data_IF_559783109548
#
_entry.id   IF_559783109548
#
_cell.length_a   1.000
_cell.length_b   1.000
_cell.length_c   1.000
_cell.angle_alpha   90.00
_cell.angle_beta   90.00
_cell.angle_gamma   90.00
#
_symmetry.space_group_name_H-M   'P 1'
#
loop_
_entity.id
_entity.type
_entity.pdbx_description
1 polymer ?
#
# COMPACT_ATOMS: atom_id res chain seq x y z
N UNK A 1 -16.94 -5.50 -11.24
CA UNK A 1 -15.82 -6.53 -10.31
C UNK A 1 -15.03 -7.19 -11.10
N UNK A 2 -15.50 -7.94 -11.84
CA UNK A 2 -14.74 -8.92 -12.23
C UNK A 2 -13.82 -9.11 -13.27
N UNK A 3 -14.27 -7.17 -14.08
CA UNK A 3 -12.74 -7.16 -15.59
C UNK A 3 -11.88 -6.64 -14.97
N UNK A 4 -11.57 -6.00 -13.35
CA UNK A 4 -10.43 -5.00 -12.76
C UNK A 4 -8.97 -6.63 -12.68
N UNK A 5 -9.56 -7.99 -12.86
CA UNK A 5 -8.51 -8.82 -12.94
C UNK A 5 -8.19 -9.90 -13.80
N UNK A 6 -9.05 -9.23 -15.15
CA UNK A 6 -9.40 -11.03 -15.83
C UNK A 6 -7.99 -10.89 -16.54
N UNK A 7 -7.52 -11.62 -16.81
CA UNK A 7 -6.87 -12.57 -17.88
C UNK A 7 -5.13 -11.95 -17.18
N UNK A 8 -5.23 -11.19 -15.85
CA UNK A 8 -3.97 -10.79 -15.98
C UNK A 8 -3.11 -11.49 -14.76
N UNK A 9 -1.87 -11.88 -14.94
CA UNK A 9 -0.72 -11.96 -14.29
C UNK A 9 -1.15 -11.63 -12.20
N UNK A 10 -0.76 -11.90 -11.41
CA UNK A 10 -0.74 -12.57 -10.23
C UNK A 10 -0.24 -11.88 -9.82
N UNK A 11 0.75 -10.93 -9.78
CA UNK A 11 1.26 -9.82 -8.79
C UNK A 11 0.25 -8.86 -7.88
N UNK A 12 0.43 -9.02 -6.99
CA UNK A 12 -0.43 -6.96 -5.76
C UNK A 12 0.64 -7.24 -4.86
N UNK A 13 0.49 -5.87 -4.72
CA UNK A 13 1.51 -5.23 -4.23
C UNK A 13 0.45 -3.72 -3.12
N UNK A 14 0.54 -4.16 -1.80
CA UNK A 14 -0.05 -3.41 -0.42
C UNK A 14 1.23 -2.73 0.15
N UNK A 15 1.07 -1.58 0.25
CA UNK A 15 2.16 -0.77 1.08
C UNK A 15 1.38 0.30 1.68
N UNK A 16 1.26 -0.36 3.39
CA UNK A 16 0.77 0.70 4.69
C UNK A 16 -0.25 -0.47 4.87
N UNK A 17 0.02 -1.60 5.47
CA UNK A 17 -0.89 -3.01 5.30
C UNK A 17 -1.42 -2.98 6.50
N UNK A 18 -1.10 -1.71 7.83
CA UNK A 18 -1.57 -2.31 8.78
C UNK A 18 -1.95 -3.26 9.59
N UNK A 19 -3.29 -3.74 10.20
CA UNK A 19 -3.35 -4.54 10.60
C UNK A 19 -4.30 -6.05 9.53
N UNK A 20 -3.96 -5.40 8.03
CA UNK A 20 -4.53 -6.53 7.24
C UNK A 20 -5.70 -6.14 7.11
N UNK A 21 -6.64 -5.08 7.10
CA UNK A 21 -8.18 -5.30 6.71
C UNK A 21 -8.52 -5.53 5.33
N UNK A 22 -7.47 -4.31 4.96
CA UNK A 22 -7.54 -4.28 2.92
C UNK A 22 -7.20 -5.84 2.74
N UNK A 23 -5.90 -6.12 3.23
CA UNK A 23 -5.27 -7.42 2.69
C UNK A 23 -5.84 -8.68 2.70
N UNK A 24 -7.01 -8.79 3.80
CA UNK A 24 -8.10 -9.45 3.89
C UNK A 24 -9.64 -9.83 2.57
N UNK A 25 -9.80 -8.58 2.22
CA UNK A 25 -10.61 -8.05 1.33
C UNK A 25 -10.08 -8.54 0.37
N UNK A 26 -8.39 -7.90 -0.10
CA UNK A 26 -7.27 -8.35 -1.24
C UNK A 26 -7.55 -9.96 -1.68
N UNK A 27 -7.28 -11.06 -0.49
CA UNK A 27 -7.01 -12.27 -0.70
C UNK A 27 -8.26 -12.99 -0.74
N UNK A 28 -9.10 -12.55 -0.23
CA UNK A 28 -10.36 -13.32 -0.27
C UNK A 28 -10.84 -13.06 -2.28
N UNK A 29 -10.82 -11.97 -2.60
CA UNK A 29 -11.17 -11.96 -4.21
C UNK A 29 -10.25 -12.07 -5.32
N UNK A 30 -9.18 -12.16 -4.72
CA UNK A 30 -7.86 -12.45 -5.46
C UNK A 30 -8.09 -13.97 -6.61
N UNK A 31 -7.83 -14.18 -7.56
CA UNK A 31 -7.85 -15.17 -8.66
C UNK A 31 -6.36 -16.24 -8.28
N UNK A 32 -6.71 -17.74 -8.78
CA UNK A 32 -6.13 -18.59 -8.55
C UNK A 32 -4.25 -17.85 -9.20
N UNK A 33 -3.64 -18.68 -8.10
CA UNK A 33 -2.48 -18.29 -8.96
C UNK A 33 -1.79 -17.00 -8.96
N UNK A 34 -1.84 -15.79 -7.54
CA UNK A 34 -1.79 -15.00 -7.17
C UNK A 34 -0.58 -15.00 -6.09
N UNK A 35 0.56 -14.19 -6.26
CA UNK A 35 1.29 -13.51 -5.53
C UNK A 35 1.11 -12.25 -4.95
N UNK A 36 0.51 -12.09 -3.35
CA UNK A 36 1.03 -10.64 -2.97
C UNK A 36 1.61 -10.70 -2.20
N UNK A 37 2.08 -9.32 -1.92
CA UNK A 37 3.45 -8.87 -1.32
C UNK A 37 2.75 -7.55 -0.60
N UNK A 38 2.51 -7.99 1.14
CA UNK A 38 2.34 -6.67 1.83
C UNK A 38 3.83 -6.05 2.79
N UNK A 39 3.36 -4.76 2.85
CA UNK A 39 4.67 -4.31 3.18
C UNK A 39 4.42 -2.94 4.25
N UNK A 40 4.57 -3.08 5.73
CA UNK A 40 4.18 -2.17 6.70
C UNK A 40 5.65 -2.60 7.44
N UNK A 41 5.84 -1.04 8.26
CA UNK A 41 6.39 -1.15 9.46
C UNK A 41 6.04 -1.90 10.40
N UNK A 42 4.83 -2.14 10.67
CA UNK A 42 3.93 -2.72 12.06
C UNK A 42 4.10 -2.25 13.38
N UNK A 43 4.41 -0.94 13.37
CA UNK A 43 4.29 -0.29 14.15
C UNK A 43 6.00 0.07 14.93
N UNK A 44 7.31 -0.87 14.04
CA UNK A 44 8.64 -0.59 14.26
C UNK A 44 8.71 0.33 13.11
N UNK A 45 10.25 1.40 13.48
CA UNK A 45 10.21 2.58 12.97
C UNK A 45 9.53 3.70 13.17
N UNK A 46 8.63 4.13 14.29
CA UNK A 46 8.20 5.22 14.38
C UNK A 46 9.52 6.36 14.47
N UNK A 47 10.32 6.36 14.43
CA UNK A 47 11.04 7.83 14.28
C UNK A 47 11.32 7.97 13.07
N UNK A 48 11.80 6.77 12.18
CA UNK A 48 11.65 6.94 10.57
C UNK A 48 10.45 7.83 9.63
N UNK A 49 9.24 7.59 10.45
CA UNK A 49 7.88 8.13 10.09
C UNK A 49 7.64 9.35 10.78
N UNK A 50 7.89 9.85 11.78
CA UNK A 50 8.36 11.22 12.13
C UNK A 50 9.47 12.11 11.06
N UNK A 51 10.28 11.81 11.00
CA UNK A 51 11.41 12.25 10.02
C UNK A 51 10.52 12.48 8.29
N UNK A 52 9.68 12.05 8.38
CA UNK A 52 9.00 12.01 6.80
C UNK A 52 7.61 12.66 7.06
N UNK A 53 7.19 13.01 7.88
CA UNK A 53 6.07 14.14 8.04
C UNK A 53 6.57 15.51 7.41
N UNK A 54 5.63 15.84 6.51
CA UNK A 54 5.69 17.07 5.92
C UNK A 54 4.93 18.52 6.02
N UNK A 55 5.11 19.67 5.78
CA UNK A 55 4.16 20.51 5.99
C UNK A 55 2.95 20.27 5.44
N UNK A 56 2.58 19.22 4.66
CA UNK A 56 1.25 18.94 3.98
C UNK A 56 0.61 17.75 4.69
N UNK A 57 1.25 17.21 5.35
CA UNK A 57 0.46 16.27 6.64
C UNK A 57 -0.08 16.75 7.85
N UNK A 58 -1.06 18.06 7.91
CA UNK A 58 -1.50 18.64 8.58
C UNK A 58 -2.02 17.84 9.96
N UNK A 59 -2.63 16.42 9.57
CA UNK A 59 -3.16 15.65 10.90
C UNK A 59 -1.82 15.41 11.64
N UNK A 60 -0.97 15.14 11.34
CA UNK A 60 0.42 14.54 11.84
C UNK A 60 0.62 15.81 12.57
N UNK A 61 0.54 16.74 12.29
CA UNK A 61 1.20 17.98 12.90
C UNK A 61 0.61 18.60 14.04
N UNK A 62 -0.98 18.34 14.28
CA UNK A 62 -1.65 18.75 15.41
C UNK A 62 -2.11 17.39 16.25
N UNK A 63 -3.30 17.47 16.51
CA UNK A 63 -3.60 16.47 17.12
C UNK A 63 -3.80 15.14 17.21
N UNK A 64 -3.40 14.41 15.83
CA UNK A 64 -3.13 13.07 15.16
C UNK A 64 -1.59 12.81 16.09
N UNK A 65 -1.58 11.57 17.20
CA UNK A 65 -0.56 11.32 17.62
C UNK A 65 0.30 10.32 16.66
N UNK A 66 1.19 9.69 16.26
CA UNK A 66 1.84 9.11 15.17
C UNK A 66 2.07 8.10 16.47
N UNK A 67 1.94 8.47 18.01
CA UNK A 67 2.25 7.30 18.68
C UNK A 67 0.89 6.62 19.23
N UNK A 68 -0.37 6.95 18.51
CA UNK A 68 -1.46 6.34 18.89
C UNK A 68 -1.27 4.48 17.76
N UNK A 69 -0.44 4.89 16.46
CA UNK A 69 -0.13 3.65 15.63
C UNK A 69 0.88 2.63 16.34
N UNK A 70 1.36 2.96 17.37
CA UNK A 70 2.57 2.26 18.15
C UNK A 70 1.88 1.07 18.99
N UNK A 71 0.81 1.90 19.71
CA UNK A 71 0.03 1.32 20.58
C UNK A 71 -1.10 0.17 20.18
N UNK A 72 -1.51 0.18 18.73
CA UNK A 72 -2.08 -0.43 17.93
C UNK A 72 -1.82 -1.78 17.70
N UNK A 73 -0.11 -1.73 17.94
CA UNK A 73 0.51 -3.08 17.28
C UNK A 73 0.66 -3.68 18.27
N UNK A 74 0.77 -2.95 19.66
CA UNK A 74 1.22 -3.26 21.25
C UNK A 74 0.70 -5.19 21.27
N UNK A 75 -0.31 -5.70 20.72
CA UNK A 75 -0.69 -6.91 20.62
C UNK A 75 -0.70 -7.74 19.33
N UNK A 76 -0.24 -6.83 17.86
CA UNK A 76 -0.74 -7.37 17.19
C UNK A 76 0.89 -8.51 16.36
N UNK A 77 0.33 -9.32 15.99
CA UNK A 77 1.09 -10.58 15.51
C UNK A 77 1.03 -10.98 13.65
N UNK A 78 1.85 -10.08 13.10
CA UNK A 78 2.07 -9.78 12.14
C UNK A 78 2.10 -11.52 10.98
N UNK A 79 2.48 -12.29 11.85
CA UNK A 79 2.93 -13.55 11.56
C UNK A 79 2.08 -14.28 11.70
N UNK A 80 1.03 -14.45 12.21
CA UNK A 80 -0.06 -15.11 12.37
C UNK A 80 -0.89 -14.26 11.43
N UNK A 81 -1.26 -13.14 11.44
CA UNK A 81 -1.94 -12.77 10.41
C UNK A 81 -1.77 -13.44 9.08
N UNK A 82 -0.08 -12.89 8.91
CA UNK A 82 0.57 -13.70 7.45
C UNK A 82 -0.06 -15.12 6.98
N UNK A 83 0.12 -16.44 8.19
CA UNK A 83 -0.39 -17.63 8.40
C UNK A 83 -1.62 -17.87 8.15
N UNK A 84 -2.47 -16.97 9.10
CA UNK A 84 -4.29 -16.75 8.57
C UNK A 84 -4.50 -16.95 6.99
N UNK A 85 -3.84 -15.58 6.74
CA UNK A 85 -4.12 -15.70 4.83
C UNK A 85 -4.05 -16.60 4.12
N UNK A 86 -2.26 -17.06 4.12
CA UNK A 86 -1.80 -17.77 3.64
C UNK A 86 -2.71 -18.92 3.27
N UNK A 87 -3.63 -19.51 4.31
CA UNK A 87 -4.06 -20.96 4.52
C UNK A 87 -5.23 -20.49 3.60
N UNK A 88 -5.70 -19.25 3.62
CA UNK A 88 -6.77 -19.01 2.51
C UNK A 88 -6.37 -18.87 1.01
N UNK A 89 -5.36 -18.75 0.96
CA UNK A 89 -4.63 -18.30 0.02
C UNK A 89 -4.25 -19.77 -1.09
N UNK A 90 -3.88 -20.61 -0.30
CA UNK A 90 -3.03 -21.72 -0.86
C UNK A 90 -4.31 -22.84 -1.47
N UNK A 91 -5.61 -22.53 -0.82
CA UNK A 91 -6.69 -22.95 -1.68
C UNK A 91 -6.55 -22.82 -2.98
N UNK A 92 -6.37 -21.92 -3.29
CA UNK A 92 -6.46 -20.85 -4.46
C UNK A 92 -4.79 -20.92 -5.52
N UNK A 93 -3.80 -21.52 -5.07
CA UNK A 93 -2.80 -21.80 -5.66
C UNK A 93 -1.93 -20.52 -5.16
N UNK A 94 -2.55 -19.57 -4.85
CA UNK A 94 -1.68 -18.37 -4.18
C UNK A 94 -0.67 -17.98 -3.28
N UNK A 95 -0.44 -16.80 -2.97
CA UNK A 95 0.75 -16.88 -1.37
C UNK A 95 0.91 -15.14 -1.26
N UNK A 96 0.66 -15.14 0.29
CA UNK A 96 1.01 -13.96 0.70
C UNK A 96 2.55 -14.08 1.46
N UNK A 97 3.58 -12.85 0.67
CA UNK A 97 5.06 -12.72 1.48
C UNK A 97 4.45 -11.28 2.24
N UNK A 98 4.45 -11.25 3.44
CA UNK A 98 5.03 -9.85 4.31
C UNK A 98 6.37 -9.67 4.16
N UNK A 99 6.69 -8.18 4.14
CA UNK A 99 7.89 -7.56 3.66
C UNK A 99 8.05 -6.80 5.16
N UNK A 100 8.21 -6.63 6.37
CA UNK A 100 8.54 -6.07 7.62
C UNK A 100 9.51 -4.97 7.38
N UNK A 101 9.02 -3.41 7.53
CA UNK A 101 10.08 -2.38 7.29
C UNK A 101 9.27 -1.16 6.55
N UNK A 102 10.12 0.17 7.25
CA UNK A 102 9.69 1.12 6.84
C UNK A 102 9.87 1.41 5.26
N UNK A 103 8.91 1.52 4.42
CA UNK A 103 8.99 1.77 2.86
C UNK A 103 9.48 3.48 3.11
N UNK A 104 10.28 4.43 1.95
CA UNK A 104 11.16 3.09 1.49
C UNK A 104 12.79 3.01 1.66
N UNK A 105 12.80 3.05 2.97
CA UNK A 105 14.26 2.56 3.46
C UNK A 105 14.13 1.42 3.96
N UNK A 106 13.53 0.40 2.84
CA UNK A 106 14.06 -1.28 3.37
C UNK A 106 15.00 -1.64 3.33
N UNK A 107 15.39 -2.36 3.88
CA UNK A 107 16.79 -3.49 4.52
C UNK A 107 16.71 -3.88 2.64
N UNK A 108 18.21 -3.64 2.17
CA UNK A 108 18.47 -4.37 0.67
C UNK A 108 17.93 -5.49 -0.12
N UNK A 109 17.90 -6.61 1.05
CA UNK A 109 17.55 -7.93 0.41
C UNK A 109 15.63 -7.82 0.39
N UNK A 110 15.06 -7.21 1.38
CA UNK A 110 13.70 -6.89 1.46
C UNK A 110 13.06 -6.24 0.16
N UNK A 111 14.13 -5.30 0.06
CA UNK A 111 13.54 -4.30 -1.11
C UNK A 111 14.01 -5.33 -2.37
N UNK A 112 15.07 -6.09 -2.55
CA UNK A 112 15.41 -7.21 -4.05
C UNK A 112 14.00 -7.65 -4.02
N UNK A 113 13.21 -8.22 -2.96
CA UNK A 113 12.01 -9.24 -3.19
C UNK A 113 10.97 -8.40 -3.72
N UNK A 114 10.91 -7.19 -4.06
CA UNK A 114 9.74 -6.39 -4.93
C UNK A 114 10.37 -5.93 -6.12
N UNK A 115 11.39 -5.41 -6.27
CA UNK A 115 12.33 -4.39 -7.37
C UNK A 115 12.27 -5.50 -8.56
N UNK A 116 12.15 -6.34 -8.94
CA UNK A 116 11.95 -7.10 -10.10
C UNK A 116 10.72 -7.65 -10.77
N UNK A 117 9.64 -6.92 -9.50
CA UNK A 117 8.39 -7.61 -10.07
C UNK A 117 7.29 -6.82 -10.88
N UNK A 118 6.64 -6.99 -11.59
CA UNK A 118 5.91 -6.41 -12.55
C UNK A 118 4.47 -6.79 -11.82
N UNK A 119 3.86 -5.48 -11.03
CA UNK A 119 2.43 -5.73 -10.63
C UNK A 119 1.49 -5.24 -11.38
N UNK A 120 -0.05 -5.74 -11.45
CA UNK A 120 -1.23 -5.76 -11.53
C UNK A 120 -2.38 -4.96 -10.88
N UNK A 121 -1.83 -4.95 -9.79
CA UNK A 121 -2.28 -4.21 -8.88
C UNK A 121 -1.76 -3.75 -7.68
N UNK A 122 -1.62 -2.36 -7.43
CA UNK A 122 -0.75 -1.23 -6.29
C UNK A 122 -2.03 -0.86 -5.43
N UNK A 123 -1.77 -0.97 -4.20
CA UNK A 123 -2.03 -0.35 -2.70
C UNK A 123 -1.52 0.45 -2.18
N UNK A 124 -1.56 1.91 -2.41
CA UNK A 124 -0.99 3.13 -1.48
C UNK A 124 -1.76 3.98 -0.46
N UNK A 125 -1.33 2.89 0.95
CA UNK A 125 -1.71 3.38 2.25
C UNK A 125 -0.87 3.68 3.25
N UNK A 126 -0.42 5.24 2.85
CA UNK A 126 0.82 6.01 3.61
C UNK A 126 0.34 7.11 4.65
N UNK A 127 -0.40 7.28 4.63
CA UNK A 127 -1.21 8.89 4.93
C UNK A 127 -0.30 10.23 4.70
N UNK A 128 0.53 9.71 3.87
CA UNK A 128 1.53 10.47 4.12
C UNK A 128 2.07 11.31 2.60
N UNK A 129 2.75 12.52 2.75
CA UNK A 129 2.92 12.88 1.19
C UNK A 129 4.39 12.31 1.02
N UNK A 130 5.24 11.94 1.64
CA UNK A 130 6.83 12.16 1.34
C UNK A 130 6.73 10.13 0.60
N UNK A 131 6.21 9.51 1.46
CA UNK A 131 6.15 7.73 1.23
C UNK A 131 5.29 7.68 -0.05
N UNK A 132 4.30 8.33 -0.09
CA UNK A 132 3.30 8.41 -1.15
C UNK A 132 4.64 8.68 -2.34
N UNK A 133 5.09 10.37 -2.66
CA UNK A 133 6.13 10.61 -3.60
C UNK A 133 6.82 8.94 -3.60
N UNK A 134 7.85 8.79 -2.69
CA UNK A 134 8.86 7.53 -3.08
C UNK A 134 8.24 6.27 -4.04
N UNK A 135 7.12 5.88 -3.21
CA UNK A 135 6.04 4.61 -3.85
C UNK A 135 6.20 4.68 -5.05
N UNK A 136 5.29 6.25 -5.97
CA UNK A 136 4.94 6.25 -6.95
C UNK A 136 6.25 6.16 -7.57
N UNK A 137 7.50 7.03 -7.61
CA UNK A 137 8.83 6.52 -8.29
C UNK A 137 9.46 4.99 -8.27
N UNK A 138 8.91 4.54 -6.74
CA UNK A 138 9.25 3.22 -7.12
C UNK A 138 8.27 1.99 -8.04
N UNK A 139 7.18 2.33 -8.10
CA UNK A 139 6.23 1.73 -8.89
C UNK A 139 6.30 1.65 -10.28
N UNK A 140 6.31 3.17 -10.49
CA UNK A 140 6.52 3.69 -12.21
C UNK A 140 6.77 2.59 -13.21
N UNK A 141 8.17 1.80 -13.29
CA UNK A 141 8.60 1.19 -14.09
C UNK A 141 8.60 -0.28 -13.81
N UNK A 142 7.31 -0.67 -12.44
CA UNK A 142 6.99 -2.19 -12.40
C UNK A 142 5.66 -1.94 -13.24
N UNK A 143 4.92 -1.48 -13.10
CA UNK A 143 3.40 -1.79 -13.56
C UNK A 143 3.08 -2.55 -14.76
N UNK A 144 1.91 -3.37 -14.77
CA UNK A 144 1.63 -4.14 -16.18
C UNK A 144 0.76 -3.08 -16.77
N UNK A 145 0.69 -3.79 -18.12
CA UNK A 145 -0.17 -2.93 -19.00
C UNK A 145 -1.75 -2.75 -18.18
N UNK A 146 -2.25 -1.78 -18.26
CA UNK A 146 -3.55 -1.39 -17.83
C UNK A 146 -3.37 -2.26 -16.25
N UNK A 147 -2.60 -1.91 -15.03
CA UNK A 147 -2.48 -2.09 -13.65
C UNK A 147 -3.41 -0.82 -13.31
N UNK A 148 -3.77 -1.43 -12.37
CA UNK A 148 -4.85 -0.73 -11.34
C UNK A 148 -3.86 -0.18 -10.12
N UNK A 149 -3.35 1.19 -9.78
CA UNK A 149 -2.83 1.97 -8.62
C UNK A 149 -4.43 2.30 -8.18
N UNK A 150 -4.69 1.60 -6.42
CA UNK A 150 -5.30 2.60 -5.59
C UNK A 150 -4.85 2.86 -5.05
N UNK A 151 -5.11 4.90 -4.51
CA UNK A 151 -4.44 5.56 -3.45
C UNK A 151 -5.38 5.28 -2.53
N UNK A 152 -5.09 5.62 -1.00
CA UNK A 152 -6.59 5.86 -0.10
C UNK A 152 -5.51 7.23 0.47
N UNK A 153 -6.72 7.95 1.00
CA UNK A 153 -6.55 8.92 1.57
C UNK A 153 -6.37 10.44 0.19
N UNK A 154 -6.33 9.81 -0.67
CA UNK A 154 -6.04 10.79 -1.61
C UNK A 154 -7.27 12.43 -1.32
N UNK A 155 -8.68 12.32 -1.19
CA UNK A 155 -9.39 13.28 -0.69
C UNK A 155 -9.98 13.04 0.34
N UNK A 156 -9.54 12.38 1.65
CA UNK A 156 -9.72 12.46 3.08
C UNK A 156 -9.83 13.57 3.62
N UNK A 157 -10.27 14.07 4.61
CA UNK A 157 -10.45 15.31 5.55
C UNK A 157 -8.87 15.41 6.33
N UNK A 158 -8.38 16.35 6.17
CA UNK A 158 -6.94 16.62 7.13
C UNK A 158 -5.90 15.85 6.06
N UNK A 159 -6.15 15.16 5.36
CA UNK A 159 -5.08 14.18 4.70
C UNK A 159 -4.07 14.75 3.32
N UNK A 160 -3.90 16.22 3.42
CA UNK A 160 -3.60 16.90 2.03
C UNK A 160 -2.72 16.49 1.30
N UNK A 161 -1.67 15.61 2.37
CA UNK A 161 -0.37 15.23 1.62
C UNK A 161 -0.26 14.36 0.73
N UNK A 162 -1.08 13.42 0.66
CA UNK A 162 -1.16 12.29 -0.44
C UNK A 162 -2.01 12.51 -1.68
N UNK A 163 -2.95 14.05 -1.35
CA UNK A 163 -3.50 14.78 -2.94
C UNK A 163 -2.20 15.33 -3.32
N UNK A 164 -1.51 16.56 -2.61
CA UNK A 164 -0.44 17.27 -3.14
C UNK A 164 0.51 16.62 -3.57
N UNK A 165 1.09 14.95 -3.01
CA UNK A 165 1.63 14.24 -3.31
C UNK A 165 1.35 14.02 -5.06
N UNK A 166 0.43 13.82 -5.52
CA UNK A 166 -0.15 13.06 -6.93
C UNK A 166 -0.11 14.33 -7.53
N UNK A 167 -0.19 15.49 -6.91
CA UNK A 167 -0.59 16.58 -7.86
C UNK A 167 1.12 16.95 -8.25
N UNK A 168 1.70 17.24 -7.23
CA UNK A 168 3.19 17.21 -7.92
C UNK A 168 3.61 16.52 -8.51
N UNK A 169 4.09 15.41 -8.63
CA UNK A 169 4.15 14.37 -9.49
C UNK A 169 3.41 14.20 -10.77
N UNK A 170 2.31 15.16 -11.02
CA UNK A 170 2.24 15.52 -12.42
C UNK A 170 1.45 13.82 -13.03
N UNK A 171 0.64 13.39 -11.88
CA UNK A 171 -0.35 12.30 -12.33
C UNK A 171 -1.03 12.51 -13.36
N UNK A 172 -1.45 12.11 -14.40
CA UNK A 172 -2.81 12.11 -15.34
C UNK A 172 -3.91 11.54 -14.94
N UNK A 173 -4.84 12.77 -14.42
CA UNK A 173 -5.80 12.04 -13.77
C UNK A 173 -7.18 12.01 -14.62
N UNK A 174 -6.48 12.22 -15.97
CA UNK A 174 -8.07 12.65 -16.83
C UNK A 174 -8.84 11.12 -17.19
N UNK A 175 -8.49 9.69 -16.73
CA UNK A 175 -8.98 8.09 -16.40
C UNK A 175 -8.94 8.16 -15.15
N UNK A 176 -8.72 9.13 -14.13
CA UNK A 176 -8.76 8.72 -12.52
C UNK A 176 -10.21 8.62 -12.02
N UNK A 177 -10.58 7.79 -10.94
CA UNK A 177 -11.72 7.50 -10.12
C UNK A 177 -11.99 7.92 -9.14
N UNK A 178 -12.35 9.27 -8.65
CA UNK A 178 -12.59 9.31 -7.42
C UNK A 178 -13.77 8.62 -6.49
N UNK A 179 -13.23 7.60 -5.68
CA UNK A 179 -14.85 7.01 -4.71
C UNK A 179 -15.05 7.83 -3.44
N UNK A 180 -16.41 7.78 -3.17
CA UNK A 180 -16.69 8.67 -2.26
C UNK A 180 -16.45 8.89 -1.06
N UNK A 181 -15.32 7.60 -1.00
CA UNK A 181 -14.98 7.11 0.07
C UNK A 181 -13.15 8.07 0.48
N UNK A 182 -13.19 8.55 -0.83
CA UNK A 182 -11.65 9.92 -0.93
C UNK A 182 -10.62 8.86 -1.48
N UNK A 183 -10.79 7.50 -1.87
CA UNK A 183 -9.83 7.20 -2.93
C UNK A 183 -9.82 7.43 -3.98
N UNK A 184 -8.21 7.54 -4.55
CA UNK A 184 -7.92 7.45 -5.98
C UNK A 184 -8.00 6.36 -6.23
N UNK A 185 -9.02 6.01 -7.67
CA UNK A 185 -8.40 4.66 -8.47
C UNK A 185 -7.56 5.46 -9.71
N UNK A 186 -6.12 4.58 -10.11
CA UNK A 186 -5.30 4.83 -11.23
C UNK A 186 -5.59 3.91 -12.37
N UNK A 187 -5.44 4.13 -13.55
CA UNK A 187 -4.88 3.20 -14.76
C UNK A 187 -3.19 3.33 -15.16
N UNK A 188 -2.54 2.27 -15.53
CA UNK A 188 -1.46 2.62 -16.32
C UNK A 188 -1.67 2.37 -17.55
#
# INVERSE_FOLDING_TARGET
>A
HNKIFEGKSTNIIEFGTDRGGTLTTISNFTKPNTNIYAVDSFGFHAEEIKKNVSQYDSHYQGRYRPFTKITRFKNFDHKKMTNELNEVLLKKNSKLETIVGYFPKLENDKLKKISNIKYSFVHLDFDLYKPTIDCFVFIKDKLEKNAIILVDDYNFINQEGVKKAVTDLKIDLSQGIQTQSGQLILYS
#
